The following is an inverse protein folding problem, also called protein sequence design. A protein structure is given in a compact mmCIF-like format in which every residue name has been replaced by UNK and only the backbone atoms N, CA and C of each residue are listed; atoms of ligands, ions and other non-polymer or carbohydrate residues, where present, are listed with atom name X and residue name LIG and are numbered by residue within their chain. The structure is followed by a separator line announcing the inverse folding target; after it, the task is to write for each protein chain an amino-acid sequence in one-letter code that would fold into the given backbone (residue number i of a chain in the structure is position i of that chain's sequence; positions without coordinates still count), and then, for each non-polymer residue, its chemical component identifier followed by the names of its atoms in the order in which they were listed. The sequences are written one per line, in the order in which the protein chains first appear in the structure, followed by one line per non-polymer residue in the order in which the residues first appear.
data_IF_145161343969
#
_entry.id   IF_145161343969
#
_cell.length_a   1.000
_cell.length_b   1.000
_cell.length_c   1.000
_cell.angle_alpha   90.00
_cell.angle_beta   90.00
_cell.angle_gamma   90.00
#
_symmetry.space_group_name_H-M   'P 1'
#
loop_
_entity.id
_entity.type
_entity.pdbx_description
1 polymer ?
#
# COMPACT_ATOMS: atom_id res chain seq x y z
N UNK A 1 -2.40 -3.93 16.40
CA UNK A 1 -1.31 -3.10 15.75
C UNK A 1 -1.32 -3.46 14.23
N UNK A 2 -0.52 -4.77 13.52
CA UNK A 2 -0.83 -4.58 12.03
C UNK A 2 -2.24 -4.37 11.70
N UNK A 3 -2.92 -5.19 12.19
CA UNK A 3 -4.53 -5.28 11.46
C UNK A 3 -5.08 -3.63 11.35
N UNK A 4 -4.60 -3.06 12.69
CA UNK A 4 -5.43 -1.43 12.62
C UNK A 4 -4.40 -0.74 11.89
N UNK A 5 -3.18 -1.23 11.40
CA UNK A 5 -2.61 -0.02 10.44
C UNK A 5 -3.11 -0.90 8.92
N UNK A 6 -3.55 -2.05 8.93
CA UNK A 6 -3.77 -2.48 7.47
C UNK A 6 -5.41 -2.20 7.63
N UNK A 7 -6.55 -1.74 8.38
CA UNK A 7 -7.21 -1.27 8.16
C UNK A 7 -7.46 0.33 7.96
N UNK A 8 -6.77 0.99 8.58
CA UNK A 8 -6.81 2.50 7.82
C UNK A 8 -6.40 2.05 6.62
N UNK A 9 -5.23 1.70 5.98
CA UNK A 9 -4.47 1.74 5.09
C UNK A 9 -6.24 1.46 3.62
N UNK A 10 -6.58 0.16 4.34
CA UNK A 10 -7.51 -0.19 3.29
C UNK A 10 -8.87 1.28 3.12
N UNK A 11 -8.86 1.47 4.24
CA UNK A 11 -10.29 2.89 4.57
C UNK A 11 -9.39 3.69 3.42
N UNK A 12 -8.32 4.21 3.75
CA UNK A 12 -7.23 5.42 2.94
C UNK A 12 -8.10 5.25 1.43
N UNK A 13 -7.68 3.91 0.62
CA UNK A 13 -7.70 3.38 -0.41
C UNK A 13 -8.96 3.53 -0.98
N UNK A 14 -10.06 2.93 -0.07
CA UNK A 14 -11.60 2.45 -0.27
C UNK A 14 -12.30 4.25 -0.48
N UNK A 15 -11.85 4.92 0.86
CA UNK A 15 -12.71 6.51 0.92
C UNK A 15 -12.13 6.94 -0.20
N UNK A 16 -11.10 6.95 -0.78
CA UNK A 16 -10.62 7.99 -1.97
C UNK A 16 -11.02 7.33 -3.75
N UNK A 17 -11.32 6.16 -3.71
CA UNK A 17 -12.05 5.03 -4.58
C UNK A 17 -13.69 5.45 -4.40
N UNK A 18 -13.82 5.97 -3.43
CA UNK A 18 -15.76 6.30 -3.17
C UNK A 18 -15.66 8.04 -3.92
N UNK A 19 -14.85 8.84 -3.15
CA UNK A 19 -14.57 10.02 -3.46
C UNK A 19 -14.44 10.78 -4.89
N UNK A 20 -13.97 9.86 -5.94
CA UNK A 20 -12.84 10.01 -7.01
C UNK A 20 -14.72 9.79 -7.75
N UNK A 21 -16.01 8.75 -7.17
CA UNK A 21 -17.69 8.82 -8.12
C UNK A 21 -18.38 9.36 -7.58
N UNK A 22 -17.84 10.47 -6.85
CA UNK A 22 -19.05 11.53 -6.13
C UNK A 22 -19.49 11.08 -5.26
N UNK A 23 -19.02 10.29 -4.23
CA UNK A 23 -20.23 9.39 -3.13
C UNK A 23 -21.17 8.46 -3.31
N UNK A 24 -20.93 8.47 -5.08
CA UNK A 24 -22.33 7.32 -5.34
C UNK A 24 -21.61 5.79 -5.23
N UNK A 25 -22.31 5.34 -4.51
CA UNK A 25 -22.33 3.59 -3.70
C UNK A 25 -22.51 3.13 -4.97
N UNK A 26 -23.58 2.96 -5.78
CA UNK A 26 -23.74 2.79 -7.02
C UNK A 26 -22.53 1.91 -8.41
N UNK A 27 -22.27 3.45 -8.54
CA UNK A 27 -21.01 3.60 -8.92
C UNK A 27 -19.85 3.00 -8.45
N UNK A 28 -19.88 3.31 -7.38
CA UNK A 28 -18.51 2.60 -6.69
C UNK A 28 -18.75 1.02 -6.63
N UNK A 29 -19.85 0.49 -7.07
CA UNK A 29 -19.61 -1.01 -6.64
C UNK A 29 -19.39 -1.45 -8.59
N UNK A 30 -20.44 -0.74 -9.31
CA UNK A 30 -20.00 -0.88 -10.75
C UNK A 30 -18.78 -0.76 -10.77
N UNK A 31 -17.62 0.32 -10.90
CA UNK A 31 -16.37 0.96 -11.71
C UNK A 31 -15.41 -0.16 -10.30
N UNK A 32 -15.58 -0.39 -9.23
CA UNK A 32 -14.91 -0.94 -8.39
C UNK A 32 -13.44 -1.58 -9.16
N UNK A 33 -13.37 -1.81 -10.40
CA UNK A 33 -12.49 -2.84 -10.62
C UNK A 33 -11.37 -1.69 -11.65
N UNK A 34 -12.05 -0.59 -11.93
CA UNK A 34 -11.32 0.58 -12.91
C UNK A 34 -11.28 1.70 -11.75
N UNK A 35 -11.60 1.65 -10.12
CA UNK A 35 -11.11 2.63 -9.29
C UNK A 35 -9.50 2.34 -8.80
N UNK A 36 -9.23 3.36 -8.81
CA UNK A 36 -7.77 3.61 -8.05
C UNK A 36 -7.63 5.01 -7.00
N UNK A 37 -6.17 4.77 -6.33
CA UNK A 37 -5.79 5.73 -5.30
C UNK A 37 -4.41 5.41 -6.25
N UNK A 38 -3.73 6.71 -6.75
CA UNK A 38 -2.81 7.31 -8.10
C UNK A 38 -2.19 7.44 -6.83
N UNK A 39 -0.76 7.51 -7.80
CA UNK A 39 0.32 7.77 -6.81
C UNK A 39 0.48 9.50 -7.23
N UNK A 40 1.54 10.14 -6.39
CA UNK A 40 1.69 11.70 -6.62
C UNK A 40 2.01 11.42 -8.08
N UNK A 41 1.86 13.02 -8.68
CA UNK A 41 2.32 13.50 -10.07
C UNK A 41 4.31 13.79 -9.82
N UNK A 42 4.87 13.29 -11.26
CA UNK A 42 6.05 13.59 -11.24
C UNK A 42 6.70 14.65 -10.37
N UNK A 43 6.11 15.85 -10.88
CA UNK A 43 5.88 17.21 -10.59
C UNK A 43 6.50 17.55 -8.65
N UNK A 44 6.08 16.80 -8.25
CA UNK A 44 6.24 16.65 -6.54
C UNK A 44 7.80 15.82 -6.61
N UNK A 45 8.07 15.23 -7.22
CA UNK A 45 9.37 14.55 -7.05
C UNK A 45 9.36 13.24 -5.86
N UNK A 46 10.05 14.00 -5.04
CA UNK A 46 9.93 12.84 -3.59
C UNK A 46 9.56 13.88 -2.17
N UNK A 47 9.07 14.67 -2.61
CA UNK A 47 8.42 15.57 -1.44
C UNK A 47 6.78 14.97 -1.21
N UNK A 48 6.38 15.86 0.28
CA UNK A 48 5.54 15.03 0.49
C UNK A 48 3.98 16.16 -0.20
N UNK A 49 3.60 15.55 -1.25
CA UNK A 49 2.58 16.34 -1.78
C UNK A 49 1.01 16.73 -1.10
N UNK A 50 0.05 17.70 -1.66
CA UNK A 50 -0.87 17.61 -0.90
C UNK A 50 -1.67 16.19 -0.98
N UNK A 51 -2.87 16.62 0.02
CA UNK A 51 -3.27 15.34 -0.03
C UNK A 51 -4.56 14.68 -0.75
N UNK A 52 -5.12 15.66 -2.07
CA UNK A 52 -5.59 16.19 -3.24
C UNK A 52 -4.82 15.11 -4.23
N UNK A 53 -3.20 15.16 -3.96
CA UNK A 53 -2.21 15.36 -5.56
C UNK A 53 -1.55 13.94 -4.82
N UNK A 54 -2.05 13.00 -4.48
CA UNK A 54 -1.43 11.58 -4.07
C UNK A 54 -1.09 11.69 -2.63
N UNK A 55 -0.72 12.86 -1.77
CA UNK A 55 -0.91 12.49 -0.67
C UNK A 55 -1.29 11.57 0.47
N UNK A 56 -2.20 10.94 -0.14
CA UNK A 56 -2.88 9.66 0.59
C UNK A 56 -2.48 8.45 0.07
N UNK A 57 -2.09 8.32 -1.30
CA UNK A 57 -1.35 7.26 -1.42
C UNK A 57 -0.19 7.07 -0.78
N UNK A 58 0.61 8.29 -0.26
CA UNK A 58 1.82 8.09 0.69
C UNK A 58 1.53 7.39 1.63
N UNK A 59 0.03 8.10 2.51
CA UNK A 59 -0.56 7.28 3.75
C UNK A 59 -0.79 6.23 3.95
N UNK A 60 -1.58 5.88 2.61
CA UNK A 60 -1.62 4.86 2.70
C UNK A 60 -0.88 3.31 2.23
N UNK A 61 0.13 3.73 1.66
CA UNK A 61 1.76 3.21 1.60
C UNK A 61 2.42 2.57 2.26
N UNK A 62 2.36 3.80 3.47
CA UNK A 62 3.39 3.88 4.43
C UNK A 62 2.23 3.07 5.66
N UNK A 63 1.23 3.55 6.06
CA UNK A 63 0.19 2.39 6.56
C UNK A 63 0.08 0.63 6.22
N UNK A 64 0.04 0.81 4.79
CA UNK A 64 0.02 -0.51 4.35
C UNK A 64 1.85 -1.19 5.16
N UNK A 65 3.16 -0.32 4.47
CA UNK A 65 4.14 -1.26 4.39
C UNK A 65 4.18 -1.70 6.15
N UNK A 66 3.83 -0.38 7.30
CA UNK A 66 3.92 -0.64 8.60
C UNK A 66 2.91 -2.30 8.74
N UNK A 67 2.10 -2.13 8.23
CA UNK A 67 0.89 -3.23 8.94
C UNK A 67 1.88 -4.48 8.37
N UNK A 68 2.51 -4.65 7.06
CA UNK A 68 3.00 -5.50 6.74
C UNK A 68 3.92 -6.18 7.41
N UNK A 69 5.10 -5.34 8.08
CA UNK A 69 5.77 -5.44 8.90
C UNK A 69 5.44 -5.77 9.94
N UNK A 70 4.72 -5.41 10.72
CA UNK A 70 4.00 -5.89 12.00
C UNK A 70 3.78 -7.11 12.09
N UNK A 71 3.04 -7.98 10.68
CA UNK A 71 2.58 -8.99 10.13
C UNK A 71 3.80 -9.82 10.47
N UNK A 72 5.25 -9.62 9.98
CA UNK A 72 5.96 -10.40 9.54
C UNK A 72 6.48 -10.80 11.24
N UNK A 73 6.54 -9.27 11.53
CA UNK A 73 6.93 -9.54 13.42
C UNK A 73 5.94 -10.25 14.30
N UNK A 74 4.88 -10.58 14.14
CA UNK A 74 3.69 -11.72 14.56
C UNK A 74 4.39 -12.81 13.82
N UNK A 75 4.14 -13.46 12.70
CA UNK A 75 4.46 -14.52 11.78
C UNK A 75 6.06 -15.38 12.67
N UNK A 76 7.00 -14.51 12.86
CA UNK A 76 8.11 -14.85 13.40
C UNK A 76 8.20 -15.61 15.38
N UNK A 77 6.78 -14.32 16.13
CA UNK A 77 6.76 -14.42 17.24
C UNK A 77 6.03 -15.80 17.94
N UNK A 78 4.94 -16.09 16.67
CA UNK A 78 4.72 -17.12 16.93
C UNK A 78 5.19 -18.43 16.23
N UNK A 79 6.09 -18.43 15.74
CA UNK A 79 7.02 -19.83 15.33
C UNK A 79 8.04 -20.42 16.49
N UNK A 80 8.63 -19.14 16.82
CA UNK A 80 9.35 -18.82 18.03
C UNK A 80 8.50 -19.44 19.58
N UNK A 81 7.49 -18.87 19.75
CA UNK A 81 6.88 -19.38 21.29
C UNK A 81 6.02 -20.78 21.37
N UNK A 82 6.40 -21.62 19.46
CA UNK A 82 5.61 -22.57 19.48
C UNK A 82 7.17 -23.58 19.41
N UNK A 83 8.41 -23.21 19.60
CA UNK A 83 9.74 -23.96 19.36
C UNK A 83 10.41 -24.31 17.92
N UNK A 84 9.00 -23.60 16.82
CA UNK A 84 9.43 -24.21 15.32
C UNK A 84 10.31 -23.06 14.90
N UNK A 85 10.71 -24.05 13.68
CA UNK A 85 11.74 -23.12 12.94
C UNK A 85 11.06 -21.80 12.35
N UNK A 86 12.04 -20.86 11.71
CA UNK A 86 11.31 -19.23 11.41
C UNK A 86 11.68 -19.66 9.55
N UNK A 87 11.61 -20.28 8.82
CA UNK A 87 11.83 -20.41 7.84
C UNK A 87 10.61 -19.50 7.07
N UNK A 88 9.66 -19.61 7.54
CA UNK A 88 8.14 -19.22 6.91
C UNK A 88 8.51 -17.89 7.32
N UNK A 89 8.84 -17.27 8.32
CA UNK A 89 9.01 -15.88 8.53
C UNK A 89 9.94 -15.15 7.71
N UNK A 90 11.72 -16.20 7.40
CA UNK A 90 12.10 -15.52 6.01
C UNK A 90 12.00 -15.28 4.86
N UNK A 91 11.10 -16.46 4.16
CA UNK A 91 10.44 -16.62 2.88
C UNK A 91 9.26 -15.48 2.59
N UNK A 92 8.89 -14.87 4.07
CA UNK A 92 7.67 -13.85 3.77
C UNK A 92 8.69 -12.16 3.91
N UNK A 93 9.65 -12.63 4.42
CA UNK A 93 10.60 -11.28 4.29
C UNK A 93 11.28 -11.08 2.39
N UNK A 94 11.12 -12.46 1.68
CA UNK A 94 11.81 -12.02 0.33
C UNK A 94 11.05 -11.44 -0.13
N UNK A 95 9.44 -11.54 0.52
CA UNK A 95 8.16 -10.94 -0.36
C UNK A 95 7.76 -9.63 0.11
N UNK A 96 8.57 -9.45 0.92
CA UNK A 96 8.19 -8.03 1.43
C UNK A 96 9.60 -7.23 0.58
N UNK A 97 10.42 -7.91 0.50
CA UNK A 97 11.44 -7.09 -0.25
C UNK A 97 10.75 -7.05 -1.64
N UNK A 98 10.26 -7.69 -2.38
CA UNK A 98 9.99 -7.51 -3.76
C UNK A 98 8.94 -6.34 -3.43
N UNK A 99 7.71 -6.05 -2.68
CA UNK A 99 7.09 -5.43 -2.39
C UNK A 99 7.79 -3.68 -2.22
N UNK A 100 8.77 -3.91 -1.41
CA UNK A 100 9.08 -2.62 -0.85
C UNK A 100 10.19 -2.10 -2.06
N UNK A 101 10.89 -2.72 -2.68
CA UNK A 101 11.67 -2.58 -4.26
C UNK A 101 10.26 -2.07 -5.20
N UNK A 102 9.13 -2.43 -5.17
CA UNK A 102 8.04 -1.97 -6.60
C UNK A 102 7.63 -0.96 -5.88
N UNK A 103 7.35 -0.71 -4.46
CA UNK A 103 6.39 0.54 -3.93
C UNK A 103 7.32 1.82 -2.89
N UNK A 104 8.58 1.81 -2.64
CA UNK A 104 9.30 2.65 -2.13
C UNK A 104 11.13 2.87 -2.57
N UNK A 105 11.33 2.01 -2.79
CA UNK A 105 13.07 1.74 -3.26
C UNK A 105 14.04 2.24 -4.36
N UNK A 106 12.50 1.28 -5.68
CA UNK A 106 12.69 1.91 -6.88
C UNK A 106 12.72 3.32 -6.97
N UNK A 107 11.02 4.10 -6.46
CA UNK A 107 10.76 5.35 -6.62
C UNK A 107 11.67 6.31 -6.04
N UNK A 108 12.02 5.82 -5.11
CA UNK A 108 13.23 6.63 -4.17
C UNK A 108 14.54 6.44 -5.20
N UNK A 109 15.09 5.52 -5.43
CA UNK A 109 15.80 5.60 -6.92
C UNK A 109 15.91 6.31 -8.04
N UNK A 110 14.65 6.19 -8.06
CA UNK A 110 14.53 7.26 -9.61
C UNK A 110 13.93 8.79 -9.12
N UNK A 111 14.26 8.82 -7.62
CA UNK A 111 13.49 10.57 -7.41
C UNK A 111 12.43 10.45 -7.62
N UNK A 112 11.15 10.04 -7.69
CA UNK A 112 10.32 10.41 -8.26
C UNK A 112 9.10 9.10 -7.32
N UNK A 113 8.16 9.43 -6.71
CA UNK A 113 7.02 8.88 -6.21
C UNK A 113 5.71 7.84 -7.26
N UNK A 114 5.83 9.03 -8.57
CA UNK A 114 5.12 8.86 -9.55
C UNK A 114 5.29 7.32 -10.32
N UNK A 115 6.46 6.74 -10.29
CA UNK A 115 7.25 5.48 -10.26
C UNK A 115 6.73 4.20 -9.74
N UNK A 116 5.85 4.55 -8.38
CA UNK A 116 5.57 3.56 -7.62
C UNK A 116 3.95 2.87 -8.52
N UNK A 117 3.34 1.64 -7.29
CA UNK A 117 2.47 1.25 -8.39
C UNK A 117 1.24 1.69 -7.68
N UNK A 118 0.17 2.48 -8.18
CA UNK A 118 -1.19 2.62 -7.94
C UNK A 118 -1.81 1.62 -7.15
N UNK A 119 -3.06 2.25 -6.22
CA UNK A 119 -4.09 1.06 -5.51
C UNK A 119 -4.90 0.88 -6.10
N UNK A 120 -5.16 0.21 -7.05
CA UNK A 120 -6.38 -0.34 -7.97
C UNK A 120 -6.38 -1.87 -8.14
N UNK A 121 -7.52 -2.38 -9.21
CA UNK A 121 -7.34 -3.58 -9.36
C UNK A 121 -7.23 -3.61 -11.03
N UNK A 122 -7.23 -2.82 -11.49
CA UNK A 122 -7.03 -2.79 -13.45
C UNK A 122 -5.90 -1.69 -13.19
N UNK A 123 -5.73 -0.63 -12.48
CA UNK A 123 -4.72 0.09 -12.36
C UNK A 123 -3.22 0.06 -12.13
N UNK A 124 -3.05 -1.20 -11.46
CA UNK A 124 -2.10 -2.43 -10.89
C UNK A 124 -1.38 -2.99 -12.40
N UNK A 125 -2.29 -3.58 -12.91
CA UNK A 125 -1.65 -4.27 -14.21
C UNK A 125 -1.72 -3.24 -15.36
N UNK A 126 -2.02 -1.90 -15.56
CA UNK A 126 -1.94 -0.89 -16.44
C UNK A 126 -0.04 -0.56 -16.20
#
# INVERSE_FOLDING_TARGET
MSLIFGFIAFEIIGLNMLASVNWNFIEFIRLLPWLALEPPAPEYGLSFPPLNDGGWWLMAGFSLTTSILLWWVRIYRRAWAHGMGTHVAWAFMAAIWLYLVLGFIRPLLMGSWAEAVPFGIFPHLD
#
